data_IF_799689714413
#
_entry.id   IF_799689714413
#
_cell.length_a   1.000
_cell.length_b   1.000
_cell.length_c   1.000
_cell.angle_alpha   90.00
_cell.angle_beta   90.00
_cell.angle_gamma   90.00
#
_symmetry.space_group_name_H-M   'P 1'
#
loop_
_entity.id
_entity.type
_entity.pdbx_description
1 polymer ?
#
# COMPACT_ATOMS: atom_id res chain seq x y z
N UNK A 1 50.18 -52.96 24.09
CA UNK A 1 49.07 -53.14 23.27
C UNK A 1 48.27 -51.85 23.54
N UNK A 2 48.10 -51.01 22.44
CA UNK A 2 47.82 -49.60 22.50
C UNK A 2 46.77 -49.35 21.57
N UNK A 3 45.01 -49.46 22.15
CA UNK A 3 44.30 -49.08 21.38
C UNK A 3 44.07 -47.15 21.16
N UNK A 4 43.93 -46.83 19.86
CA UNK A 4 44.02 -45.63 19.52
C UNK A 4 42.39 -45.15 19.26
N UNK A 5 42.01 -44.61 20.03
CA UNK A 5 40.96 -44.26 19.71
C UNK A 5 40.86 -43.05 18.65
N UNK A 6 39.64 -43.23 17.49
CA UNK A 6 39.83 -42.32 16.75
C UNK A 6 38.81 -41.60 16.58
N UNK A 7 38.38 -40.32 17.74
CA UNK A 7 37.50 -39.72 17.55
C UNK A 7 36.75 -38.86 16.22
N UNK A 8 35.99 -39.46 15.30
CA UNK A 8 35.35 -39.09 14.10
C UNK A 8 34.14 -37.79 14.58
N UNK A 9 35.41 -36.43 14.48
CA UNK A 9 34.86 -35.33 14.59
C UNK A 9 33.78 -34.68 13.21
N UNK A 10 32.69 -34.67 13.68
CA UNK A 10 31.90 -34.56 12.47
C UNK A 10 31.03 -33.07 12.46
N UNK A 11 32.04 -31.98 11.28
CA UNK A 11 31.68 -30.99 11.09
C UNK A 11 30.39 -30.97 10.64
N UNK A 12 29.19 -30.37 11.49
CA UNK A 12 27.56 -29.75 11.20
C UNK A 12 28.04 -28.94 9.94
N UNK A 13 28.61 -28.87 8.90
CA UNK A 13 28.46 -27.54 8.29
C UNK A 13 26.80 -27.10 7.67
N UNK A 14 26.18 -26.47 8.57
CA UNK A 14 24.52 -25.71 8.42
C UNK A 14 24.85 -25.10 7.01
N UNK A 15 23.91 -25.10 6.12
CA UNK A 15 24.52 -24.38 4.95
C UNK A 15 22.86 -23.29 5.48
N UNK A 16 23.30 -22.39 5.96
CA UNK A 16 22.07 -21.00 6.01
C UNK A 16 21.95 -20.27 4.89
N UNK A 17 20.94 -20.83 4.39
CA UNK A 17 20.26 -20.61 3.32
C UNK A 17 19.59 -18.93 3.60
N UNK A 18 20.54 -18.17 2.93
CA UNK A 18 20.83 -16.76 2.89
C UNK A 18 19.57 -16.11 2.21
N UNK A 19 17.97 -16.37 2.25
CA UNK A 19 16.75 -15.68 1.65
C UNK A 19 17.67 -14.50 1.08
N UNK A 20 18.34 -13.93 0.05
CA UNK A 20 18.31 -12.83 -0.27
C UNK A 20 16.75 -11.96 -1.19
N UNK A 21 15.97 -11.04 -0.34
CA UNK A 21 15.08 -10.02 -1.05
C UNK A 21 15.45 -9.23 -1.90
N UNK A 22 15.05 -8.79 -3.08
CA UNK A 22 15.43 -8.13 -3.99
C UNK A 22 14.30 -6.98 -3.95
N UNK A 23 14.84 -5.62 -4.08
CA UNK A 23 13.77 -5.23 -4.41
C UNK A 23 12.99 -4.84 -5.85
N UNK A 24 11.46 -5.43 -5.48
CA UNK A 24 10.99 -6.17 -6.89
C UNK A 24 10.90 -4.25 -7.79
N UNK A 25 11.54 -4.30 -8.64
CA UNK A 25 11.49 -2.99 -9.39
C UNK A 25 10.25 -2.77 -10.39
N UNK A 26 8.87 -3.78 -10.53
CA UNK A 26 7.93 -4.51 -11.45
C UNK A 26 7.33 -2.83 -11.73
N UNK A 27 7.58 -2.15 -12.64
CA UNK A 27 5.97 -0.72 -12.44
C UNK A 27 4.74 -1.34 -12.42
N UNK A 28 3.86 -0.77 -11.61
CA UNK A 28 2.46 -0.95 -12.02
C UNK A 28 1.87 -0.54 -13.64
N UNK A 29 0.88 -1.66 -13.49
CA UNK A 29 0.29 -1.89 -14.39
C UNK A 29 -0.39 -0.54 -15.42
N UNK A 30 -0.47 0.02 -16.37
CA UNK A 30 -1.42 0.51 -17.11
C UNK A 30 -2.22 -0.11 -17.93
N UNK A 31 -3.63 0.42 -18.54
CA UNK A 31 -4.75 0.34 -18.95
C UNK A 31 -4.14 -0.06 -20.12
N UNK A 32 -4.50 -1.48 -21.01
CA UNK A 32 -4.13 -1.85 -22.08
C UNK A 32 -4.87 -0.58 -23.43
N UNK A 33 -5.23 0.17 -23.02
CA UNK A 33 -6.42 0.94 -23.93
C UNK A 33 -6.31 2.52 -23.27
N UNK A 34 -5.90 3.67 -24.32
CA UNK A 34 -5.72 4.89 -23.43
C UNK A 34 -7.01 5.47 -23.19
N UNK A 35 -7.44 5.73 -21.67
CA UNK A 35 -8.24 5.83 -21.29
C UNK A 35 -8.91 7.68 -22.13
N UNK A 36 -10.14 8.03 -22.26
CA UNK A 36 -10.49 9.40 -22.28
C UNK A 36 -10.77 10.45 -20.90
N UNK A 37 -10.73 11.54 -20.99
CA UNK A 37 -10.62 12.02 -19.97
C UNK A 37 -12.30 11.92 -19.07
N UNK A 38 -13.23 11.70 -20.00
CA UNK A 38 -14.62 11.14 -19.44
C UNK A 38 -14.45 9.81 -18.64
N UNK A 39 -13.48 9.26 -19.00
CA UNK A 39 -13.09 7.92 -18.51
C UNK A 39 -12.17 7.70 -17.20
N UNK A 40 -11.59 8.81 -17.13
CA UNK A 40 -10.93 8.93 -15.71
C UNK A 40 -11.56 9.49 -14.66
N UNK A 41 -10.94 8.09 -13.21
CA UNK A 41 -12.37 8.70 -12.21
C UNK A 41 -10.96 9.72 -10.83
N UNK A 42 -11.28 10.33 -10.59
CA UNK A 42 -10.35 11.18 -9.68
C UNK A 42 -10.88 10.84 -8.12
N UNK A 43 -9.16 10.14 -7.41
CA UNK A 43 -9.09 9.19 -7.04
C UNK A 43 -8.48 10.43 -5.30
N UNK A 44 -9.47 10.21 -3.99
CA UNK A 44 -9.18 11.01 -2.96
C UNK A 44 -8.07 9.77 -1.98
N UNK A 45 -6.77 9.27 -1.83
CA UNK A 45 -6.38 8.92 -0.73
C UNK A 45 -6.34 9.49 0.99
N UNK A 46 -7.03 9.43 1.44
CA UNK A 46 -7.25 9.39 3.16
C UNK A 46 -6.18 9.51 3.23
N UNK A 47 -6.36 10.21 4.84
CA UNK A 47 -4.81 9.89 5.84
C UNK A 47 -5.35 8.31 6.60
N UNK A 48 -3.93 7.66 6.42
CA UNK A 48 -4.68 6.22 7.20
C UNK A 48 -4.82 6.35 8.66
N UNK A 49 -5.74 5.37 9.06
CA UNK A 49 -5.71 5.53 10.57
C UNK A 49 -4.76 4.62 11.20
N UNK A 50 -4.14 5.38 12.09
CA UNK A 50 -2.57 4.97 12.67
C UNK A 50 -2.54 3.71 13.34
N UNK A 51 -4.32 3.49 13.45
CA UNK A 51 -4.21 2.40 14.71
C UNK A 51 -3.37 1.91 16.05
N UNK A 52 -3.46 2.98 16.70
CA UNK A 52 -2.45 3.65 17.70
C UNK A 52 -3.79 2.64 19.10
N UNK A 53 -3.29 1.74 20.03
CA UNK A 53 -3.62 1.42 20.89
C UNK A 53 -4.23 2.53 22.16
N UNK A 54 -5.35 2.76 22.59
CA UNK A 54 -5.27 3.84 23.76
C UNK A 54 -5.00 3.34 25.10
N UNK A 55 -4.38 1.82 25.22
CA UNK A 55 -3.73 0.83 26.56
C UNK A 55 -2.05 1.04 26.28
N UNK A 56 -1.66 2.00 27.36
CA UNK A 56 -0.36 2.14 27.32
C UNK A 56 0.38 0.65 26.95
N UNK A 57 0.18 -0.32 27.85
CA UNK A 57 0.82 -1.68 27.60
C UNK A 57 0.72 -2.04 26.54
N UNK A 58 -0.70 -2.14 25.65
CA UNK A 58 -0.93 -2.65 24.20
C UNK A 58 -0.02 -2.13 23.33
N UNK A 59 0.34 -0.83 23.59
CA UNK A 59 1.78 -0.25 23.01
C UNK A 59 3.06 -0.60 22.49
N UNK A 60 3.06 -1.02 24.13
CA UNK A 60 4.57 -1.78 24.07
C UNK A 60 4.96 -2.86 23.80
N UNK A 61 3.63 -4.14 24.31
CA UNK A 61 3.59 -5.48 23.42
C UNK A 61 3.56 -4.96 21.92
N UNK A 62 3.04 -4.35 21.29
CA UNK A 62 2.73 -4.48 19.56
C UNK A 62 4.41 -3.57 19.20
N UNK A 63 4.88 -3.20 20.20
CA UNK A 63 6.31 -1.98 19.90
C UNK A 63 5.92 -0.80 18.98
N UNK A 64 4.29 -0.27 19.36
CA UNK A 64 4.11 0.89 18.58
C UNK A 64 4.64 2.15 19.35
N UNK A 65 5.31 2.94 18.47
CA UNK A 65 5.89 4.45 19.14
C UNK A 65 4.39 5.31 18.22
N UNK A 66 4.31 5.94 19.11
CA UNK A 66 2.44 6.94 18.63
C UNK A 66 3.15 7.65 17.56
N UNK A 67 4.48 8.71 17.92
CA UNK A 67 4.67 9.61 16.59
C UNK A 67 5.40 9.12 15.73
N UNK A 68 5.62 8.08 15.59
CA UNK A 68 6.35 7.45 14.15
C UNK A 68 4.73 6.83 13.91
N UNK A 69 3.76 6.13 14.48
CA UNK A 69 2.80 5.83 13.57
C UNK A 69 1.66 6.78 13.45
N UNK A 70 2.38 7.95 13.79
CA UNK A 70 1.71 9.07 12.97
C UNK A 70 1.63 9.67 11.79
N UNK A 71 3.33 9.81 12.17
CA UNK A 71 4.08 10.05 10.56
C UNK A 71 3.48 9.26 9.80
N UNK A 72 4.10 8.10 9.61
CA UNK A 72 3.80 6.93 8.31
C UNK A 72 1.78 6.82 8.19
N UNK A 73 1.20 7.08 8.89
CA UNK A 73 -0.16 7.17 8.38
C UNK A 73 -0.57 8.58 7.62
N UNK A 74 0.36 9.76 7.76
CA UNK A 74 0.36 10.44 6.90
C UNK A 74 1.27 10.46 5.81
N UNK A 75 2.58 9.67 5.35
CA UNK A 75 3.44 9.72 4.91
C UNK A 75 2.81 8.50 3.70
N UNK A 76 2.42 7.52 3.96
CA UNK A 76 1.61 6.31 2.81
C UNK A 76 1.14 6.82 2.45
N UNK A 77 -0.17 7.56 2.51
CA UNK A 77 -1.34 7.64 1.95
C UNK A 77 -0.50 8.40 0.71
N UNK A 78 0.80 9.68 0.55
CA UNK A 78 1.18 10.30 -0.40
C UNK A 78 1.66 9.52 -0.92
N UNK A 79 2.70 8.49 -0.99
CA UNK A 79 3.31 7.28 -1.76
C UNK A 79 1.79 6.25 -2.56
N UNK A 80 1.00 6.51 -2.01
CA UNK A 80 0.31 5.51 -2.97
C UNK A 80 -0.33 6.21 -3.67
N UNK A 81 -0.75 7.66 -3.17
CA UNK A 81 -0.98 8.93 -4.48
C UNK A 81 0.08 8.93 -5.44
N UNK A 82 1.34 9.34 -5.18
CA UNK A 82 1.99 8.93 -6.21
C UNK A 82 2.65 7.59 -6.93
N UNK A 83 1.96 6.79 -6.33
CA UNK A 83 2.05 5.14 -7.10
C UNK A 83 0.93 5.53 -8.15
N UNK A 84 -0.46 5.92 -8.09
CA UNK A 84 -1.65 5.76 -8.50
C UNK A 84 -1.49 6.47 -9.51
N UNK A 85 -0.88 8.04 -8.95
CA UNK A 85 -1.01 8.61 -10.52
C UNK A 85 0.40 8.78 -11.59
N UNK A 86 1.04 8.05 -11.21
CA UNK A 86 2.34 7.28 -12.31
C UNK A 86 1.50 6.71 -13.21
N UNK A 87 0.16 5.88 -12.65
CA UNK A 87 -0.03 4.43 -13.63
C UNK A 87 -0.98 5.42 -15.25
N UNK A 88 -1.18 6.77 -14.85
CA UNK A 88 -2.05 7.32 -15.82
C UNK A 88 -3.26 6.65 -16.26
N UNK A 89 -3.70 5.98 -15.28
CA UNK A 89 -5.41 4.98 -15.07
C UNK A 89 -6.35 6.04 -14.37
N UNK A 90 -5.58 7.32 -13.50
CA UNK A 90 -6.46 8.11 -12.97
C UNK A 90 -6.69 9.33 -13.28
N UNK A 91 -7.60 10.03 -13.01
CA UNK A 91 -7.63 11.61 -12.81
C UNK A 91 -6.69 12.11 -12.08
N UNK A 92 -7.69 12.84 -11.64
CA UNK A 92 -6.66 13.91 -10.39
C UNK A 92 -6.76 12.96 -8.96
N UNK A 93 -5.08 12.78 -8.57
CA UNK A 93 -5.29 11.95 -7.09
C UNK A 93 -4.17 12.86 -6.44
N UNK A 94 -5.85 12.54 -5.47
CA UNK A 94 -5.06 13.69 -3.96
C UNK A 94 -5.01 13.29 -2.67
N UNK A 95 -4.26 13.55 -1.98
CA UNK A 95 -4.51 13.52 -0.56
C UNK A 95 -5.48 14.04 0.13
N UNK A 96 -6.28 13.38 0.47
CA UNK A 96 -7.28 14.24 1.40
C UNK A 96 -7.26 13.35 3.13
N UNK A 97 -7.65 14.90 4.10
CA UNK A 97 -7.50 14.44 4.90
C UNK A 97 -9.20 13.38 5.88
N UNK A 98 -9.46 13.03 5.02
CA UNK A 98 -10.65 11.98 5.46
C UNK A 98 -11.67 11.86 4.27
N UNK A 99 -12.78 10.82 3.98
CA UNK A 99 -13.43 10.08 3.03
C UNK A 99 -13.76 12.15 2.71
N UNK A 100 -13.76 12.46 1.19
CA UNK A 100 -14.22 13.69 0.54
C UNK A 100 -15.27 13.16 -0.34
N UNK A 101 -16.06 13.78 -0.60
CA UNK A 101 -17.36 14.03 -1.62
C UNK A 101 -16.86 14.68 -2.87
N UNK A 102 -15.82 15.14 -2.94
CA UNK A 102 -14.91 15.75 -4.44
C UNK A 102 -14.35 14.98 -5.01
N UNK A 103 -14.25 13.72 -4.88
CA UNK A 103 -14.13 12.59 -5.08
C UNK A 103 -14.61 11.29 -6.06
N UNK A 104 -14.34 11.12 -6.99
CA UNK A 104 -15.16 9.92 -7.53
C UNK A 104 -15.02 8.18 -6.83
N UNK A 105 -13.82 7.96 -6.33
CA UNK A 105 -13.21 7.15 -5.49
C UNK A 105 -12.26 7.67 -3.98
N UNK A 106 -12.40 6.77 -3.06
CA UNK A 106 -12.01 7.36 -2.15
C UNK A 106 -11.09 5.93 -1.39
N UNK A 107 -10.00 6.01 -0.83
CA UNK A 107 -9.04 4.51 -0.62
C UNK A 107 -8.80 5.31 0.69
N UNK A 108 -9.00 4.22 1.48
CA UNK A 108 -8.52 3.95 2.94
C UNK A 108 -7.91 3.28 3.45
N UNK A 109 -6.84 3.40 4.53
CA UNK A 109 -6.29 3.06 4.65
C UNK A 109 -6.17 2.42 6.74
N UNK A 110 -5.66 1.39 7.14
CA UNK A 110 -5.56 0.93 8.07
C UNK A 110 -3.78 0.44 8.61
N UNK A 111 -2.87 1.21 9.44
CA UNK A 111 -2.05 0.45 9.75
C UNK A 111 -2.43 -0.76 10.54
N UNK A 112 -1.87 -1.69 10.00
CA UNK A 112 -2.03 -3.11 11.05
C UNK A 112 -0.65 -3.66 11.87
N UNK A 113 0.42 -3.13 11.13
CA UNK A 113 1.37 -3.90 11.66
C UNK A 113 2.74 -2.55 10.65
N UNK A 114 3.92 -2.12 11.25
CA UNK A 114 4.32 -1.51 10.67
C UNK A 114 6.12 -1.36 11.73
N UNK A 115 7.28 -2.22 11.45
CA UNK A 115 8.10 -2.09 12.22
C UNK A 115 9.56 -1.88 11.45
N UNK A 116 9.73 -1.66 10.12
CA UNK A 116 10.34 -1.03 9.51
C UNK A 116 11.20 -2.47 8.54
N UNK A 117 10.84 -3.69 9.09
CA UNK A 117 10.66 -4.85 7.88
C UNK A 117 9.80 -5.03 7.56
N UNK A 118 8.80 -5.29 7.89
CA UNK A 118 7.17 -5.82 7.74
C UNK A 118 6.15 -4.54 7.62
N UNK A 119 5.65 -4.39 6.43
CA UNK A 119 4.54 -3.56 6.58
C UNK A 119 2.90 -4.18 5.78
N UNK A 120 1.90 -4.05 7.24
CA UNK A 120 0.68 -4.87 7.29
C UNK A 120 -0.37 -3.23 7.10
N UNK A 121 -1.10 -2.95 6.18
CA UNK A 121 -2.36 -2.30 5.89
C UNK A 121 -3.50 -3.33 5.27
N UNK A 122 -4.22 -2.88 5.79
CA UNK A 122 -5.81 -2.67 5.49
C UNK A 122 -6.47 -1.81 4.76
N UNK A 123 -6.47 -1.65 3.33
CA UNK A 123 -7.07 -0.92 2.42
C UNK A 123 -8.85 -1.33 1.61
N UNK A 124 -9.47 -0.38 1.82
CA UNK A 124 -10.85 -0.03 1.57
C UNK A 124 -11.18 0.74 0.54
N UNK A 125 -10.96 0.38 -1.02
CA UNK A 125 -11.61 1.65 -1.77
C UNK A 125 -13.29 1.76 -2.04
N UNK A 126 -14.11 2.71 -1.79
CA UNK A 126 -15.31 2.75 -2.12
C UNK A 126 -15.45 4.02 -2.88
N UNK A 127 -16.60 3.62 -4.06
CA UNK A 127 -16.88 4.56 -4.87
C UNK A 127 -17.87 5.77 -4.36
N UNK A 128 -17.86 6.71 -5.38
CA UNK A 128 -18.78 7.97 -4.48
C UNK A 128 -20.68 7.62 -4.90
N UNK A 129 -21.17 5.90 -4.89
CA UNK A 129 -22.11 5.58 -5.10
C UNK A 129 -22.57 5.03 -3.33
N UNK A 130 -20.91 4.68 -2.83
CA UNK A 130 -21.18 4.17 -1.62
C UNK A 130 -20.58 2.60 -1.55
N UNK A 131 -20.87 2.28 -2.88
CA UNK A 131 -20.07 0.44 -3.17
C UNK A 131 -18.87 0.69 -2.89
N UNK A 132 -18.30 -0.51 -2.15
CA UNK A 132 -16.62 -0.68 -1.96
C UNK A 132 -16.63 -1.58 -3.23
N UNK A 133 -15.33 -1.63 -3.91
CA UNK A 133 -14.43 -2.04 -4.30
C UNK A 133 -14.40 -3.46 -4.24
N UNK A 134 -13.24 -3.13 -3.01
CA UNK A 134 -12.81 -3.89 -2.28
C UNK A 134 -12.38 -3.61 -1.08
N UNK A 135 -12.09 -4.72 -0.01
CA UNK A 135 -11.43 -4.33 1.42
C UNK A 135 -10.39 -5.69 1.45
N UNK A 136 -8.68 -5.36 1.41
CA UNK A 136 -8.10 -5.80 1.67
C UNK A 136 -6.95 -5.94 2.25
N UNK A 137 -6.26 -6.76 2.61
CA UNK A 137 -5.22 -6.51 3.45
C UNK A 137 -3.57 -6.88 2.70
N UNK A 138 -2.89 -5.86 2.72
CA UNK A 138 -1.89 -5.71 1.96
C UNK A 138 -0.52 -6.23 2.67
N UNK A 139 0.33 -7.25 2.63
CA UNK A 139 1.48 -7.20 3.59
C UNK A 139 2.49 -7.18 2.52
N UNK A 140 3.92 -6.28 2.70
CA UNK A 140 5.02 -6.13 1.84
C UNK A 140 6.19 -6.19 3.37
N UNK A 141 7.28 -7.01 2.82
CA UNK A 141 8.75 -7.10 3.08
C UNK A 141 9.61 -6.20 2.68
N UNK A 142 10.21 -5.34 3.84
CA UNK A 142 11.26 -4.45 3.38
C UNK A 142 12.30 -5.60 2.52
N UNK A 143 12.73 -4.78 1.50
CA UNK A 143 14.24 -5.30 1.12
C UNK A 143 15.48 -4.24 2.04
N UNK A 144 16.30 -5.68 2.61
CA UNK A 144 17.22 -4.99 3.21
C UNK A 144 18.64 -4.09 2.41
N UNK A 145 18.02 -4.11 0.94
CA UNK A 145 19.35 -3.62 0.03
C UNK A 145 18.57 -1.80 0.23
N UNK A 146 17.61 -1.42 0.38
CA UNK A 146 16.54 -0.39 0.87
C UNK A 146 17.64 0.53 1.42
N UNK A 147 18.00 -0.45 2.78
CA UNK A 147 18.63 0.62 4.14
C UNK A 147 20.61 0.94 3.86
N UNK A 148 20.92 0.17 2.58
CA UNK A 148 22.36 0.24 1.88
C UNK A 148 22.53 1.41 1.31
N UNK A 149 23.83 2.29 1.23
CA UNK A 149 24.26 3.62 1.36
C UNK A 149 24.24 3.99 -0.47
N UNK A 150 23.82 2.76 -1.09
CA UNK A 150 24.06 2.58 -2.40
C UNK A 150 22.95 2.32 -2.99
N UNK A 151 21.75 2.56 -2.45
CA UNK A 151 20.47 2.10 -2.95
C UNK A 151 20.20 4.16 -3.27
N UNK A 152 19.25 3.62 -4.55
CA UNK A 152 18.62 5.41 -4.50
C UNK A 152 17.55 5.77 -3.60
N UNK A 153 17.82 6.76 -3.30
CA UNK A 153 17.27 7.06 -2.01
C UNK A 153 15.36 7.88 -2.24
N UNK A 154 15.48 7.55 -3.51
CA UNK A 154 13.78 7.73 -3.88
C UNK A 154 12.67 6.43 -4.21
N UNK A 155 13.71 5.31 -3.71
CA UNK A 155 12.61 3.63 -3.19
C UNK A 155 12.32 3.75 -2.21
N UNK A 156 10.85 3.27 -1.98
CA UNK A 156 10.17 3.24 -0.86
C UNK A 156 10.42 2.01 -0.52
N UNK A 157 10.50 1.28 0.56
CA UNK A 157 11.21 -0.32 0.92
C UNK A 157 9.61 -1.07 0.99
N UNK A 158 8.59 -0.48 0.70
CA UNK A 158 7.44 -1.10 0.50
C UNK A 158 6.58 -0.56 -0.43
N UNK A 159 7.53 -0.28 -1.89
CA UNK A 159 7.15 -0.43 -2.94
C UNK A 159 5.69 -1.16 -3.78
N UNK A 160 6.26 -2.57 -3.62
CA UNK A 160 5.55 -3.38 -3.82
C UNK A 160 3.94 -3.41 -3.63
N UNK A 161 3.97 -3.18 -2.63
CA UNK A 161 2.48 -2.96 -1.64
C UNK A 161 1.89 -1.70 -2.06
N UNK A 162 1.91 -0.74 -2.43
CA UNK A 162 1.34 0.49 -3.83
C UNK A 162 1.23 0.07 -4.76
N UNK A 163 1.92 -0.86 -5.12
CA UNK A 163 2.34 -1.36 -6.39
C UNK A 163 1.09 -2.16 -6.71
N UNK A 164 0.76 -3.67 -5.76
CA UNK A 164 -0.22 -4.26 -5.78
C UNK A 164 -1.85 -3.34 -5.40
N UNK A 165 -1.67 -2.65 -4.78
CA UNK A 165 -3.20 -1.79 -4.81
C UNK A 165 -3.02 -0.97 -5.96
N UNK A 166 -2.60 -0.07 -6.84
CA UNK A 166 -2.24 0.49 -7.87
C UNK A 166 -3.30 -0.61 -9.40
N UNK A 167 -2.33 -1.96 -8.93
CA UNK A 167 -2.83 -3.08 -10.04
C UNK A 167 -4.65 -3.74 -9.26
N UNK A 168 -4.57 -3.91 -8.37
CA UNK A 168 -5.70 -4.14 -7.50
C UNK A 168 -7.34 -3.35 -8.42
N UNK A 169 -6.52 -2.00 -7.93
CA UNK A 169 -7.68 -1.17 -8.56
C UNK A 169 -8.06 -1.13 -10.01
N UNK A 170 -6.84 -1.23 -10.84
CA UNK A 170 -6.77 -0.78 -12.10
C UNK A 170 -7.88 -2.29 -12.62
N UNK A 171 -7.48 -3.09 -11.98
CA UNK A 171 -8.48 -5.11 -12.09
C UNK A 171 -9.80 -4.48 -11.74
N UNK A 172 -10.50 -3.70 -10.66
CA UNK A 172 -11.55 -3.57 -10.75
C UNK A 172 -12.21 -2.78 -11.38
N UNK A 173 -11.50 -1.56 -11.84
CA UNK A 173 -11.72 -0.51 -12.38
C UNK A 173 -11.87 -1.35 -14.33
N UNK A 174 -11.31 -2.44 -15.18
CA UNK A 174 -11.51 -2.92 -15.89
C UNK A 174 -12.92 -3.91 -16.04
N UNK A 175 -13.48 -4.17 -14.72
CA UNK A 175 -14.53 -4.77 -15.00
C UNK A 175 -15.90 -3.69 -14.74
N UNK A 176 -15.56 -2.24 -14.84
CA UNK A 176 -16.91 -1.92 -15.10
C UNK A 176 -16.83 -1.43 -16.04
N UNK A 177 -18.67 -0.89 -17.16
CA UNK A 177 -18.78 -0.65 -17.93
C UNK A 177 -18.55 1.36 -18.16
N UNK A 178 -18.87 1.56 -19.13
CA UNK A 178 -18.80 3.02 -19.45
C UNK A 178 -19.64 3.94 -18.16
N UNK A 179 -21.15 3.18 -18.58
CA UNK A 179 -22.13 3.52 -18.14
C UNK A 179 -21.73 3.76 -16.19
N UNK A 180 -20.96 2.69 -15.73
CA UNK A 180 -20.84 2.64 -14.41
C UNK A 180 -19.95 3.68 -14.14
N UNK A 181 -19.17 4.54 -14.66
CA UNK A 181 -18.03 5.00 -14.91
C UNK A 181 -18.61 6.38 -14.76
N UNK A 182 -19.60 6.77 -15.24
CA UNK A 182 -20.76 8.03 -15.61
C UNK A 182 -21.14 8.43 -14.48
N UNK A 183 -22.01 7.29 -13.86
CA UNK A 183 -23.15 6.93 -12.87
C UNK A 183 -21.98 7.25 -11.46
N UNK A 184 -20.59 7.09 -11.48
CA UNK A 184 -20.02 7.47 -10.19
C UNK A 184 -19.23 8.30 -10.60
N UNK A 185 -19.15 9.26 -11.38
CA UNK A 185 -18.76 10.52 -11.70
C UNK A 185 -20.08 11.58 -11.39
N UNK A 186 -21.14 11.32 -12.11
CA UNK A 186 -22.28 12.11 -11.91
C UNK A 186 -22.51 12.49 -10.03
N UNK A 187 -22.79 10.91 -9.47
CA UNK A 187 -22.75 10.87 -8.29
C UNK A 187 -21.94 11.54 -7.51
N UNK A 188 -20.75 12.22 -7.47
CA UNK A 188 -19.66 12.66 -6.89
C UNK A 188 -19.74 13.96 -7.07
N UNK A 189 -20.50 14.76 -8.49
CA UNK A 189 -20.53 15.44 -8.89
C UNK A 189 -21.92 16.29 -7.85
N UNK A 190 -23.05 15.40 -7.80
CA UNK A 190 -24.19 15.68 -7.12
C UNK A 190 -23.46 16.10 -5.91
N UNK A 191 -23.18 15.41 -5.31
CA UNK A 191 -22.74 14.85 -3.21
C UNK A 191 -21.52 16.61 -3.29
N UNK A 192 -21.03 16.70 -4.11
CA UNK A 192 -19.85 17.93 -4.02
C UNK A 192 -20.85 18.96 -4.18
N UNK A 193 -21.62 18.98 -5.42
CA UNK A 193 -22.94 20.35 -5.11
C UNK A 193 -23.64 20.52 -3.83
N UNK A 194 -23.65 19.46 -3.25
CA UNK A 194 -24.76 19.65 -1.76
C UNK A 194 -23.86 19.98 -0.84
N UNK A 195 -22.54 19.73 -0.94
CA UNK A 195 -21.75 20.39 0.03
C UNK A 195 -21.08 21.84 0.57
N UNK A 196 -22.08 22.65 -0.79
CA UNK A 196 -22.17 24.13 -0.33
C UNK A 196 -23.81 24.60 -0.21
#
# INVERSE_FOLDING_TARGET
MRLFGMTLLLLLAGCVTQTVRTVDLTPPRQSATALTEEQLLDVGVALFDPNIPEDYDAQIEQIIQPEIRLAEARYMPFVAKNMLQSTGNWGAVRVVPRQSDAVDLTVNGKIIESDGEKLVVDIRVTDASGKTWFDKRYTSLASKYVYLDKSPQSIDAFQSLYRDLANDMLSYRETLSSTDVLEIRQTAEMKFARSF
#
